data_IF_200096082161
#
_entry.id   IF_200096082161
#
_cell.length_a   1.000
_cell.length_b   1.000
_cell.length_c   1.000
_cell.angle_alpha   90.00
_cell.angle_beta   90.00
_cell.angle_gamma   90.00
#
_symmetry.space_group_name_H-M   'P 1'
#
loop_
_entity.id
_entity.type
_entity.pdbx_description
1 polymer ?
#
# COMPACT_ATOMS: atom_id res chain seq x y z
N UNK A 1 -84.36 -20.33 23.39
CA UNK A 1 -84.11 -20.39 21.63
C UNK A 1 -84.38 -19.39 20.96
N UNK A 2 -83.32 -18.79 20.16
CA UNK A 2 -83.16 -18.08 18.92
C UNK A 2 -81.37 -17.43 18.78
N UNK A 3 -80.60 -18.71 18.16
CA UNK A 3 -79.56 -18.00 17.73
C UNK A 3 -79.54 -16.65 17.14
N UNK A 4 -78.70 -15.93 17.18
CA UNK A 4 -78.33 -14.81 16.16
C UNK A 4 -76.65 -14.54 15.80
N UNK A 5 -76.68 -14.19 14.43
CA UNK A 5 -75.31 -14.39 13.85
C UNK A 5 -73.89 -13.52 14.00
N UNK A 6 -73.16 -14.11 14.03
CA UNK A 6 -71.42 -13.30 13.86
C UNK A 6 -71.07 -11.64 13.27
N UNK A 7 -70.11 -11.29 13.46
CA UNK A 7 -68.88 -12.01 13.18
C UNK A 7 -67.81 -12.51 13.21
N UNK A 8 -66.86 -12.98 12.92
CA UNK A 8 -65.59 -13.86 13.06
C UNK A 8 -64.65 -12.32 12.21
N UNK A 9 -63.82 -12.21 13.55
CA UNK A 9 -62.37 -11.12 12.87
C UNK A 9 -61.83 -11.80 13.11
N UNK A 10 -60.86 -12.13 11.70
CA UNK A 10 -59.45 -12.75 11.09
C UNK A 10 -58.51 -11.23 11.16
N UNK A 11 -57.98 -11.12 12.22
CA UNK A 11 -56.97 -10.16 12.41
C UNK A 11 -55.83 -10.61 11.18
N UNK A 12 -55.32 -10.08 10.40
CA UNK A 12 -54.17 -10.74 9.88
C UNK A 12 -52.72 -10.29 10.52
N UNK A 13 -52.32 -11.61 10.81
CA UNK A 13 -50.36 -11.56 11.17
C UNK A 13 -49.75 -10.91 9.94
N UNK A 14 -49.43 -9.65 9.70
CA UNK A 14 -48.57 -8.91 8.56
C UNK A 14 -47.31 -8.96 9.19
N UNK A 15 -46.98 -10.08 8.34
CA UNK A 15 -45.17 -10.65 7.91
C UNK A 15 -44.75 -8.87 7.69
N UNK A 16 -43.22 -8.82 9.07
CA UNK A 16 -42.46 -8.02 8.90
C UNK A 16 -41.50 -9.01 8.46
N UNK A 17 -41.36 -8.88 7.27
CA UNK A 17 -40.12 -9.17 6.37
C UNK A 17 -39.86 -8.97 5.09
N UNK A 18 -39.84 -7.86 4.99
CA UNK A 18 -39.01 -6.67 3.85
C UNK A 18 -38.13 -5.89 4.34
N UNK A 19 -37.07 -5.88 4.34
CA UNK A 19 -36.34 -4.40 4.93
C UNK A 19 -34.85 -4.81 4.73
N UNK A 20 -34.38 -5.96 4.49
CA UNK A 20 -32.40 -5.80 4.27
C UNK A 20 -32.29 -6.57 2.75
N UNK A 21 -32.05 -5.47 1.93
CA UNK A 21 -31.57 -5.91 0.71
C UNK A 21 -32.32 -4.67 -0.37
N UNK A 22 -31.51 -3.57 -0.15
CA UNK A 22 -30.96 -2.46 -1.29
C UNK A 22 -29.87 -1.83 -0.83
N UNK A 23 -28.78 -1.87 -1.17
CA UNK A 23 -27.70 -1.21 -1.51
C UNK A 23 -26.90 -1.08 0.07
N UNK A 24 -25.86 -2.41 0.12
CA UNK A 24 -24.74 -2.42 0.68
C UNK A 24 -23.85 -1.79 -0.16
N UNK A 25 -23.45 -0.45 0.09
CA UNK A 25 -22.41 0.16 -0.21
C UNK A 25 -21.20 -0.57 0.25
N UNK A 26 -20.08 -1.19 -0.51
CA UNK A 26 -19.08 -1.86 -0.40
C UNK A 26 -18.39 -1.05 0.24
N UNK A 27 -18.15 -0.94 1.75
CA UNK A 27 -17.43 -0.71 2.15
C UNK A 27 -15.88 -0.87 2.43
N UNK A 28 -14.92 -0.06 1.33
CA UNK A 28 -13.46 -1.08 1.08
C UNK A 28 -12.96 -0.49 2.48
N UNK A 29 -12.79 -1.24 3.00
CA UNK A 29 -11.60 -1.25 3.98
C UNK A 29 -9.86 -0.67 4.02
N UNK A 30 -10.02 0.40 4.18
CA UNK A 30 -8.54 1.34 4.02
C UNK A 30 -7.63 0.82 5.38
N UNK A 31 -6.74 0.05 5.59
CA UNK A 31 -5.67 -0.38 6.18
C UNK A 31 -4.65 0.93 6.39
N UNK A 32 -4.48 1.58 7.51
CA UNK A 32 -3.23 2.40 7.91
C UNK A 32 -2.30 1.36 8.65
N UNK A 33 -0.82 1.83 8.13
CA UNK A 33 0.45 0.78 8.62
C UNK A 33 1.47 2.31 9.28
N UNK A 34 1.62 2.02 10.59
CA UNK A 34 2.40 2.97 10.73
C UNK A 34 3.87 2.55 10.66
N UNK A 35 4.96 3.12 10.35
CA UNK A 35 6.11 2.40 9.81
C UNK A 35 7.38 3.34 10.26
N UNK A 36 8.36 2.43 11.23
CA UNK A 36 9.24 3.09 11.60
C UNK A 36 10.77 1.96 11.39
N UNK A 37 11.87 2.42 11.17
CA UNK A 37 13.04 1.50 10.39
C UNK A 37 14.01 2.10 10.96
N UNK A 38 15.29 1.73 10.84
CA UNK A 38 16.66 2.05 10.84
C UNK A 38 17.38 1.44 9.86
N UNK A 39 18.14 2.28 8.98
CA UNK A 39 19.00 1.40 7.88
C UNK A 39 20.09 1.67 7.75
N UNK A 40 21.61 0.75 7.81
CA UNK A 40 22.32 1.31 8.10
C UNK A 40 22.68 1.15 6.16
N UNK A 41 23.24 2.54 5.83
CA UNK A 41 23.51 2.93 4.50
C UNK A 41 25.14 2.47 4.17
N UNK A 42 24.87 2.18 2.59
CA UNK A 42 26.23 2.16 1.91
C UNK A 42 26.05 2.47 0.59
N UNK A 43 26.45 3.71 0.57
CA UNK A 43 25.94 5.05 -0.54
C UNK A 43 26.69 4.54 -1.73
N UNK A 44 27.43 4.21 -3.33
CA UNK A 44 27.64 4.79 -4.14
C UNK A 44 27.34 6.05 -5.08
N UNK A 45 28.03 5.95 -5.81
CA UNK A 45 27.39 7.73 -6.83
C UNK A 45 28.78 7.68 -7.72
N UNK A 46 28.50 8.73 -8.59
CA UNK A 46 28.97 8.93 -9.49
C UNK A 46 28.39 10.97 -9.80
N UNK A 47 29.24 11.38 -10.13
CA UNK A 47 30.06 13.30 -10.28
C UNK A 47 29.02 12.92 -12.06
N UNK A 48 27.61 13.77 -12.42
CA UNK A 48 27.75 13.93 -13.44
C UNK A 48 28.11 15.63 -13.73
N UNK A 49 28.30 16.61 -13.70
CA UNK A 49 29.30 17.24 -13.55
C UNK A 49 30.90 17.17 -13.76
N UNK A 50 31.67 18.07 -14.65
CA UNK A 50 33.07 18.37 -14.28
C UNK A 50 33.21 18.95 -13.06
N UNK A 51 32.29 20.12 -12.52
CA UNK A 51 32.90 21.10 -11.10
C UNK A 51 31.99 19.83 -10.00
N UNK A 52 31.69 18.90 -10.20
CA UNK A 52 31.53 17.92 -9.01
C UNK A 52 30.12 18.47 -8.04
N UNK A 53 29.66 19.43 -8.70
CA UNK A 53 28.44 19.86 -7.94
C UNK A 53 26.85 19.04 -7.84
N UNK A 54 27.05 18.27 -9.06
CA UNK A 54 25.97 17.71 -9.83
C UNK A 54 26.32 15.54 -9.52
N UNK A 55 25.40 15.32 -8.59
CA UNK A 55 25.75 13.25 -9.11
C UNK A 55 24.28 12.84 -8.91
N UNK A 56 24.59 11.54 -9.34
CA UNK A 56 24.22 10.63 -9.51
C UNK A 56 24.47 9.47 -8.12
N UNK A 57 23.51 9.11 -6.88
CA UNK A 57 23.96 8.42 -5.69
C UNK A 57 22.70 7.39 -6.05
N UNK A 58 23.20 5.97 -6.21
CA UNK A 58 22.74 4.66 -5.78
C UNK A 58 22.72 4.59 -4.03
N UNK A 59 21.84 4.51 -3.82
CA UNK A 59 21.52 4.00 -2.47
C UNK A 59 21.20 2.74 -1.91
N UNK A 60 21.88 2.35 -1.33
CA UNK A 60 21.77 0.69 -0.54
C UNK A 60 21.94 0.84 0.83
N UNK A 61 20.66 -0.15 1.62
CA UNK A 61 20.92 -0.32 3.03
C UNK A 61 20.10 -1.69 3.18
N UNK A 62 20.42 -1.93 4.46
CA UNK A 62 20.28 -2.76 5.13
C UNK A 62 19.53 -2.67 7.06
N UNK A 63 18.62 -2.88 7.29
CA UNK A 63 17.81 -3.12 8.69
C UNK A 63 17.93 -4.73 9.10
N UNK A 64 18.41 -4.55 10.69
CA UNK A 64 17.78 -5.74 11.16
C UNK A 64 16.38 -5.51 12.17
N UNK A 65 15.73 -4.12 12.28
CA UNK A 65 14.70 -3.72 13.00
C UNK A 65 13.65 -3.08 11.80
N UNK A 66 13.09 -3.22 10.44
CA UNK A 66 12.53 -2.58 9.64
C UNK A 66 11.40 -3.69 10.03
N UNK A 67 9.94 -2.69 10.08
CA UNK A 67 8.61 -2.77 10.43
C UNK A 67 8.72 -3.98 9.02
N UNK A 68 7.23 -5.16 9.23
CA UNK A 68 6.65 -5.71 8.78
C UNK A 68 8.19 -6.51 7.10
N UNK A 69 8.90 -7.06 7.97
CA UNK A 69 10.31 -7.46 7.27
C UNK A 69 10.97 -6.86 6.20
N UNK A 70 10.55 -5.67 5.86
CA UNK A 70 11.50 -4.94 4.92
C UNK A 70 12.45 -4.33 5.33
N UNK A 71 13.40 -5.91 5.10
CA UNK A 71 14.76 -5.40 5.68
C UNK A 71 15.86 -4.53 4.58
N UNK A 72 15.50 -4.74 3.32
CA UNK A 72 16.64 -3.94 2.71
C UNK A 72 15.99 -2.77 1.85
N UNK A 73 16.98 -1.85 1.59
CA UNK A 73 16.47 -0.46 0.98
C UNK A 73 17.35 -0.61 -0.06
N UNK A 74 17.01 -0.15 -1.10
CA UNK A 74 17.33 0.44 -2.54
C UNK A 74 17.07 2.12 -3.21
N UNK A 75 17.49 2.38 -4.01
CA UNK A 75 17.13 3.59 -4.48
C UNK A 75 18.73 4.16 -5.12
N UNK A 76 17.76 5.39 -6.02
CA UNK A 76 18.32 5.94 -7.06
C UNK A 76 18.18 7.59 -6.62
N UNK A 77 18.74 8.27 -6.50
CA UNK A 77 18.31 10.11 -6.76
C UNK A 77 19.31 10.40 -6.85
N UNK A 78 19.30 12.14 -7.18
CA UNK A 78 20.21 12.99 -7.78
C UNK A 78 20.42 13.75 -6.70
N UNK A 79 21.81 14.71 -6.81
CA UNK A 79 21.86 15.10 -5.60
C UNK A 79 22.97 16.84 -6.50
N UNK A 80 22.34 17.81 -6.24
CA UNK A 80 23.14 19.14 -6.42
C UNK A 80 23.73 20.27 -4.88
N UNK A 81 25.25 19.88 -4.95
CA UNK A 81 25.69 20.81 -3.71
C UNK A 81 26.85 21.84 -4.03
N UNK A 82 26.04 23.22 -3.44
CA UNK A 82 26.89 24.26 -3.18
C UNK A 82 28.00 24.07 -2.45
N UNK A 83 29.36 23.79 -3.67
CA UNK A 83 30.97 23.24 -2.86
C UNK A 83 31.16 24.62 -2.30
N UNK A 84 30.43 25.47 -1.96
CA UNK A 84 31.29 26.83 -0.67
C UNK A 84 30.61 26.66 0.80
N UNK A 85 29.25 25.89 0.57
CA UNK A 85 28.45 25.85 1.71
C UNK A 85 28.29 24.35 2.60
N UNK A 86 28.24 23.44 1.58
CA UNK A 86 28.20 21.94 1.43
C UNK A 86 26.68 21.41 1.65
N UNK A 87 26.00 22.83 1.22
CA UNK A 87 24.49 22.60 1.47
C UNK A 87 24.24 21.63 0.33
N UNK A 88 23.12 20.84 0.18
CA UNK A 88 22.79 20.34 -0.86
C UNK A 88 21.01 20.02 -0.95
N UNK A 89 20.48 19.62 -2.12
CA UNK A 89 19.13 19.45 -2.52
C UNK A 89 19.46 17.93 -3.19
N UNK A 90 18.44 16.68 -2.65
CA UNK A 90 18.36 15.54 -3.30
C UNK A 90 17.06 15.19 -3.82
N UNK A 91 16.90 15.00 -5.18
CA UNK A 91 15.43 14.31 -5.46
C UNK A 91 15.64 13.13 -6.68
N UNK A 92 14.73 12.71 -6.55
CA UNK A 92 14.18 11.33 -7.40
C UNK A 92 14.18 11.96 -8.67
N UNK A 93 13.11 12.87 -9.06
CA UNK A 93 13.22 13.93 -10.38
C UNK A 93 13.96 14.10 -10.96
N UNK A 94 15.08 13.90 -11.94
CA UNK A 94 16.69 14.25 -12.38
C UNK A 94 16.24 15.99 -12.85
N UNK A 95 15.00 15.80 -13.96
CA UNK A 95 14.59 17.34 -14.70
C UNK A 95 14.47 18.22 -13.58
N UNK A 96 14.41 18.19 -12.09
CA UNK A 96 14.83 19.62 -11.23
C UNK A 96 15.93 20.04 -11.16
N UNK A 97 16.89 19.55 -11.67
CA UNK A 97 18.17 19.79 -11.76
C UNK A 97 18.57 19.84 -12.87
N UNK A 98 17.61 19.83 -14.30
CA UNK A 98 17.64 20.08 -15.68
C UNK A 98 18.53 18.68 -16.57
N UNK A 99 18.44 18.17 -16.02
CA UNK A 99 18.91 16.54 -16.34
C UNK A 99 17.62 16.16 -17.65
N UNK A 100 18.19 16.62 -18.27
CA UNK A 100 17.07 15.28 -19.21
C UNK A 100 17.57 13.96 -20.05
N UNK A 101 17.14 13.34 -20.60
CA UNK A 101 17.00 11.97 -20.70
C UNK A 101 17.56 10.99 -19.39
N UNK A 102 17.96 11.41 -18.43
CA UNK A 102 18.51 10.53 -17.54
C UNK A 102 17.17 10.12 -16.73
N UNK A 103 17.45 8.41 -16.29
CA UNK A 103 16.17 7.55 -16.16
C UNK A 103 15.89 8.14 -14.47
N UNK A 104 13.96 8.25 -14.28
CA UNK A 104 13.72 8.59 -13.07
C UNK A 104 14.15 7.77 -11.95
N UNK A 105 15.49 8.28 -10.99
CA UNK A 105 15.07 8.03 -9.78
C UNK A 105 14.10 7.17 -8.83
N UNK A 106 14.74 6.04 -8.00
CA UNK A 106 13.27 5.33 -7.23
C UNK A 106 13.96 5.70 -5.58
N UNK A 107 13.04 5.01 -4.64
CA UNK A 107 13.14 4.88 -3.05
C UNK A 107 12.49 3.09 -3.43
N UNK A 108 12.89 2.03 -2.65
CA UNK A 108 12.48 0.68 -2.55
C UNK A 108 12.63 0.23 -1.17
N UNK A 109 12.17 0.23 -0.66
CA UNK A 109 12.02 -0.95 0.54
C UNK A 109 11.25 -2.25 0.28
N UNK A 110 12.39 -3.83 0.66
CA UNK A 110 12.18 -4.43 -0.07
C UNK A 110 12.40 -6.11 1.58
N UNK A 111 11.05 -6.56 1.13
CA UNK A 111 11.10 -7.68 2.14
C UNK A 111 11.70 -8.78 1.85
N UNK A 112 11.22 -10.26 2.81
CA UNK A 112 11.32 -11.16 2.04
C UNK A 112 10.19 -11.43 1.29
N UNK A 113 10.59 -12.11 -0.13
CA UNK A 113 9.66 -13.01 -1.04
C UNK A 113 8.84 -11.91 -2.19
N UNK A 114 7.70 -11.32 -2.55
CA UNK A 114 7.34 -10.04 -3.27
C UNK A 114 6.88 -8.93 -2.05
N UNK A 115 7.10 -8.40 -1.13
CA UNK A 115 6.88 -7.80 -0.19
C UNK A 115 7.52 -6.60 -0.22
N UNK A 116 7.36 -5.16 -1.06
CA UNK A 116 7.75 -4.27 -1.56
C UNK A 116 7.20 -2.89 -1.43
N UNK A 117 7.76 -1.83 -0.89
CA UNK A 117 7.27 -0.46 -0.88
C UNK A 117 7.72 0.12 -2.11
N UNK A 118 7.70 1.05 -2.72
CA UNK A 118 8.01 1.83 -3.39
C UNK A 118 7.74 3.35 -3.72
N UNK A 119 8.57 4.36 -4.31
CA UNK A 119 8.11 5.88 -4.17
C UNK A 119 9.21 7.03 -4.94
N UNK A 120 9.08 8.03 -4.52
CA UNK A 120 10.40 8.99 -4.86
C UNK A 120 10.43 9.90 -3.72
N UNK A 121 11.84 10.42 -3.41
CA UNK A 121 12.46 11.28 -2.91
C UNK A 121 12.47 12.57 -2.99
N UNK A 122 12.61 13.22 -1.69
CA UNK A 122 13.15 14.72 -2.10
C UNK A 122 13.95 15.03 -0.03
N UNK A 123 14.83 15.38 -0.69
CA UNK A 123 15.42 15.63 0.20
C UNK A 123 16.73 17.16 0.07
N UNK A 124 17.17 17.63 1.32
CA UNK A 124 17.97 18.60 2.13
C UNK A 124 19.11 17.81 2.89
N UNK A 125 20.16 18.45 2.72
CA UNK A 125 21.09 18.12 3.63
C UNK A 125 22.35 19.61 3.83
N UNK A 126 23.16 18.61 4.56
CA UNK A 126 24.70 19.64 4.59
C UNK A 126 25.82 18.93 4.64
N UNK A 127 26.78 18.49 4.24
CA UNK A 127 27.83 18.24 4.71
C UNK A 127 28.99 19.07 4.93
N UNK A 128 29.52 18.93 6.12
CA UNK A 128 30.77 19.59 6.90
C UNK A 128 31.58 18.85 6.31
N UNK A 129 32.17 20.56 5.09
CA UNK A 129 33.66 19.86 4.84
C UNK A 129 34.76 19.77 5.80
N UNK A 130 34.96 20.14 6.80
CA UNK A 130 35.74 20.13 7.77
C UNK A 130 36.01 18.49 8.50
N UNK A 131 34.82 18.03 8.72
CA UNK A 131 34.62 16.87 9.48
C UNK A 131 33.56 15.45 8.69
N UNK A 132 33.81 16.10 7.25
CA UNK A 132 33.11 15.02 6.40
C UNK A 132 31.92 14.28 6.58
N UNK A 133 31.19 15.05 7.70
CA UNK A 133 29.67 14.73 8.15
C UNK A 133 28.68 15.63 7.30
N UNK A 134 27.79 14.31 6.99
CA UNK A 134 26.73 14.35 6.12
C UNK A 134 25.44 14.40 7.06
N UNK A 135 24.53 15.26 7.36
CA UNK A 135 23.20 15.68 7.98
C UNK A 135 22.22 15.82 6.80
N UNK A 136 21.46 14.79 6.43
CA UNK A 136 20.16 14.70 5.62
C UNK A 136 18.93 14.12 5.89
N UNK A 137 18.00 15.14 5.45
CA UNK A 137 16.55 15.06 5.97
C UNK A 137 15.28 15.27 4.56
N UNK A 138 14.38 14.58 4.79
CA UNK A 138 13.90 14.56 3.70
C UNK A 138 12.45 13.53 3.67
N UNK A 139 11.65 13.75 2.84
CA UNK A 139 10.58 12.32 2.42
C UNK A 139 10.62 11.83 1.45
N UNK A 140 10.54 10.60 1.34
CA UNK A 140 9.77 9.22 0.95
C UNK A 140 7.86 9.60 0.35
N UNK A 141 7.95 9.84 -0.85
CA UNK A 141 6.33 9.85 -0.91
C UNK A 141 6.36 8.19 -1.91
N UNK A 142 5.78 7.51 -0.93
CA UNK A 142 5.40 6.01 -1.43
C UNK A 142 4.17 6.24 -2.73
N UNK A 143 4.37 5.82 -3.51
CA UNK A 143 3.57 5.39 -4.76
C UNK A 143 2.69 4.47 -4.99
N UNK A 144 3.59 3.05 -4.48
CA UNK A 144 3.16 1.58 -4.64
C UNK A 144 3.91 0.66 -3.96
N UNK A 145 3.25 -0.03 -4.39
CA UNK A 145 4.31 -1.69 -3.28
C UNK A 145 3.41 -2.68 -4.01
N UNK A 146 4.05 -3.94 -3.82
CA UNK A 146 3.80 -5.26 -4.58
C UNK A 146 3.62 -6.09 -3.21
N UNK A 147 3.57 -7.44 -3.11
CA UNK A 147 2.78 -8.82 -2.18
C UNK A 147 1.83 -7.90 -1.83
N UNK A 148 1.89 -7.76 -0.08
CA UNK A 148 0.73 -7.85 0.62
C UNK A 148 0.57 -6.07 0.90
N UNK A 149 1.40 -5.28 0.07
CA UNK A 149 1.33 -3.94 0.13
C UNK A 149 0.84 -3.37 -1.29
N UNK A 150 0.45 -3.99 -1.96
CA UNK A 150 -0.11 -3.42 -3.29
C UNK A 150 -1.16 -2.54 -3.33
N UNK A 151 -1.12 -1.38 -4.19
CA UNK A 151 -1.73 -0.43 -3.90
C UNK A 151 -1.29 0.61 -3.02
N UNK A 152 -0.56 0.31 -1.94
CA UNK A 152 0.17 1.37 -1.12
C UNK A 152 0.57 2.54 -1.57
N UNK A 153 0.30 3.93 -0.58
CA UNK A 153 0.42 5.25 -0.86
C UNK A 153 0.42 5.45 0.81
N UNK A 154 1.43 6.61 0.79
CA UNK A 154 2.00 6.88 1.86
C UNK A 154 3.43 8.37 2.01
N UNK A 155 3.34 8.56 3.20
CA UNK A 155 4.72 9.63 3.13
C UNK A 155 5.55 9.34 4.41
N UNK A 156 6.61 8.51 4.09
CA UNK A 156 7.68 8.61 5.43
C UNK A 156 8.74 9.73 5.31
N UNK A 157 9.09 9.92 7.05
CA UNK A 157 9.68 11.29 6.68
C UNK A 157 10.98 10.29 7.44
N UNK A 158 12.15 11.27 7.04
CA UNK A 158 13.69 10.52 7.11
C UNK A 158 14.51 11.29 7.66
N UNK A 159 15.14 11.03 8.60
CA UNK A 159 16.62 11.46 8.87
C UNK A 159 17.61 10.51 8.68
N UNK A 160 18.77 11.51 7.94
CA UNK A 160 20.25 10.51 7.78
C UNK A 160 21.55 11.00 8.72
N UNK A 161 22.18 10.47 9.33
CA UNK A 161 23.31 10.72 9.62
C UNK A 161 24.44 9.80 8.96
N UNK A 162 25.49 10.36 8.15
CA UNK A 162 26.91 9.64 7.81
C UNK A 162 28.00 10.42 7.42
N UNK A 163 29.04 9.64 7.01
CA UNK A 163 30.04 10.14 7.21
C UNK A 163 30.89 9.56 5.41
N UNK A 164 31.54 11.01 5.16
CA UNK A 164 32.38 10.40 3.87
C UNK A 164 33.84 10.40 4.15
N UNK A 165 34.29 9.11 3.29
CA UNK A 165 35.52 9.34 3.26
C UNK A 165 36.48 9.88 2.46
N UNK A 166 38.18 10.23 2.94
CA UNK A 166 38.73 11.08 1.82
C UNK A 166 39.15 9.93 0.89
N UNK A 167 38.90 8.65 1.25
CA UNK A 167 39.54 7.78 -0.24
C UNK A 167 38.32 7.36 -0.95
N UNK A 168 38.14 7.83 -2.11
CA UNK A 168 36.99 7.41 -3.06
C UNK A 168 36.83 6.05 -3.26
N UNK A 169 37.31 4.72 -3.11
CA UNK A 169 36.95 3.89 -3.36
C UNK A 169 36.34 3.20 -2.02
N UNK A 170 36.29 3.89 -1.09
CA UNK A 170 35.09 3.60 0.17
C UNK A 170 33.92 4.21 -0.25
N UNK A 171 33.07 3.22 -0.38
CA UNK A 171 31.52 3.58 -0.25
C UNK A 171 30.86 4.59 0.87
N UNK A 172 30.43 5.84 0.70
CA UNK A 172 29.95 6.32 1.64
C UNK A 172 29.21 5.92 2.99
N UNK A 173 29.25 5.40 4.18
CA UNK A 173 28.40 5.01 5.46
C UNK A 173 27.50 6.27 6.03
N UNK A 174 26.35 5.79 6.52
CA UNK A 174 25.16 6.03 7.13
C UNK A 174 24.20 5.39 7.91
N UNK A 175 23.63 5.91 8.45
CA UNK A 175 22.39 5.73 9.49
C UNK A 175 20.96 6.28 8.79
N UNK A 176 20.31 5.97 8.18
CA UNK A 176 18.67 6.33 7.96
C UNK A 176 18.08 5.77 8.97
N UNK A 177 17.34 7.29 9.61
CA UNK A 177 16.13 6.66 10.32
C UNK A 177 14.80 7.50 9.48
N UNK A 178 13.75 5.76 9.20
CA UNK A 178 12.47 6.47 8.50
C UNK A 178 11.41 6.66 9.42
N UNK A 179 10.61 7.09 9.42
CA UNK A 179 9.71 7.43 10.03
C UNK A 179 8.20 8.01 9.25
N UNK A 180 6.75 7.31 9.72
CA UNK A 180 5.64 7.50 8.99
C UNK A 180 4.54 6.80 8.61
N UNK A 181 3.68 6.69 7.93
CA UNK A 181 2.32 5.78 7.68
C UNK A 181 2.40 5.37 6.22
N UNK A 182 1.85 4.58 5.68
CA UNK A 182 1.39 4.40 4.56
C UNK A 182 -0.20 3.60 4.76
N UNK A 183 -0.98 3.47 3.66
CA UNK A 183 -2.32 3.15 3.54
C UNK A 183 -2.50 1.64 2.09
N UNK A 184 -2.74 0.87 2.12
CA UNK A 184 -3.27 -0.19 1.52
C UNK A 184 -4.42 -0.17 1.19
N UNK A 185 -5.16 -0.18 0.05
CA UNK A 185 -6.70 -0.39 0.15
C UNK A 185 -6.92 -1.39 -0.91
N UNK A 186 -7.34 -2.67 0.05
CA UNK A 186 -7.93 -3.75 -0.76
C UNK A 186 -8.52 -3.99 -2.36
N UNK A 187 -7.98 -4.37 -2.97
CA UNK A 187 -8.44 -4.67 -4.40
C UNK A 187 -9.97 -4.93 -4.17
N UNK A 188 -10.94 -4.78 -4.11
CA UNK A 188 -12.40 -5.06 -4.84
C UNK A 188 -12.38 -7.06 -4.94
N UNK A 189 -12.13 -7.73 -4.41
CA UNK A 189 -12.33 -9.02 -4.59
C UNK A 189 -13.99 -9.07 -6.17
N UNK A 190 -13.34 -9.50 -6.93
CA UNK A 190 -14.51 -10.05 -7.79
C UNK A 190 -15.69 -10.94 -7.43
N UNK A 191 -16.99 -10.27 -7.08
CA UNK A 191 -17.96 -10.69 -6.96
C UNK A 191 -17.94 -12.08 -7.54
N UNK A 192 -18.01 -13.26 -6.67
CA UNK A 192 -17.79 -14.42 -6.61
C UNK A 192 -20.14 -14.32 -6.89
N UNK A 193 -20.57 -14.16 -7.78
CA UNK A 193 -22.03 -14.45 -8.13
C UNK A 193 -22.17 -15.31 -7.46
N UNK A 194 -22.46 -15.21 -6.17
CA UNK A 194 -23.51 -16.55 -5.52
C UNK A 194 -24.98 -16.78 -6.05
N UNK A 195 -24.80 -17.28 -7.48
CA UNK A 195 -26.19 -17.93 -7.84
C UNK A 195 -25.29 -19.45 -7.74
N UNK A 196 -25.60 -19.52 -5.94
CA UNK A 196 -25.87 -21.15 -5.48
C UNK A 196 -26.89 -21.11 -4.54
N UNK A 197 -27.82 -21.81 -4.85
CA UNK A 197 -29.37 -21.89 -3.94
C UNK A 197 -29.96 -21.00 -4.60
N UNK A 198 -31.28 -21.34 -5.37
CA UNK A 198 -32.31 -23.06 -5.15
C UNK A 198 -32.90 -23.54 -5.83
N UNK A 199 -32.50 -24.39 -6.99
CA UNK A 199 -33.87 -25.15 -7.21
C UNK A 199 -34.19 -25.82 -6.48
N UNK A 200 -35.41 -25.44 -5.83
CA UNK A 200 -35.99 -26.29 -4.54
C UNK A 200 -36.90 -27.32 -4.75
N UNK A 201 -36.81 -28.66 -4.55
CA UNK A 201 -37.78 -29.40 -5.16
C UNK A 201 -39.17 -29.21 -5.15
N UNK A 202 -39.34 -28.92 -6.31
CA UNK A 202 -40.98 -29.10 -6.54
C UNK A 202 -41.17 -30.22 -7.41
N UNK A 203 -41.15 -31.25 -6.59
CA UNK A 203 -40.63 -32.59 -7.28
C UNK A 203 -41.75 -33.93 -7.02
N UNK A 204 -42.90 -33.67 -5.52
CA UNK A 204 -42.98 -34.34 -4.74
C UNK A 204 -44.35 -34.32 -4.66
N UNK A 205 -45.56 -33.33 -5.75
CA UNK A 205 -46.89 -32.91 -5.18
C UNK A 205 -47.70 -33.42 -5.96
N UNK A 206 -47.37 -34.12 -7.43
CA UNK A 206 -48.23 -34.40 -8.51
C UNK A 206 -48.31 -35.99 -8.52
N UNK A 207 -48.21 -36.97 -8.01
CA UNK A 207 -48.09 -38.04 -8.12
C UNK A 207 -49.13 -38.89 -7.06
N UNK A 208 -49.63 -38.01 -5.90
CA UNK A 208 -50.49 -38.63 -5.26
C UNK A 208 -51.71 -38.33 -5.55
N UNK A 209 -52.42 -37.88 -6.60
CA UNK A 209 -53.65 -37.28 -7.01
C UNK A 209 -54.15 -38.79 -8.34
N UNK A 210 -53.25 -39.46 -8.48
CA UNK A 210 -54.08 -40.16 -9.19
C UNK A 210 -54.79 -41.78 -8.72
N UNK A 211 -54.31 -41.93 -7.85
CA UNK A 211 -54.91 -43.11 -6.81
C UNK A 211 -56.32 -42.79 -6.20
N UNK A 212 -57.04 -41.61 -6.03
CA UNK A 212 -58.58 -41.28 -5.59
C UNK A 212 -59.28 -41.37 -6.88
N UNK A 213 -59.13 -42.17 -7.60
CA UNK A 213 -60.26 -42.47 -8.83
C UNK A 213 -60.05 -43.74 -9.06
N UNK A 214 -60.65 -44.83 -8.47
CA UNK A 214 -60.73 -46.55 -8.42
C UNK A 214 -61.66 -46.79 -7.50
N UNK A 215 -62.80 -46.84 -7.27
CA UNK A 215 -63.72 -47.56 -6.66
C UNK A 215 -65.23 -46.77 -6.31
N UNK A 216 -65.83 -46.99 -7.36
CA UNK A 216 -67.53 -47.43 -7.08
C UNK A 216 -67.78 -47.28 -7.91
N UNK A 217 -68.56 -48.58 -8.55
CA UNK A 217 -69.92 -48.44 -9.15
C UNK A 217 -69.84 -50.29 -9.59
N UNK A 218 -70.37 -51.24 -8.85
CA UNK A 218 -71.90 -51.50 -8.53
C UNK A 218 -72.19 -52.02 -9.97
#
# INVERSE_FOLDING_TARGET
MMLRSLPLQLIPVGLALVGFGLSATEAIAQTTYTFNANYDLSNGGSFLSPSGDLAQIDIVGNSTDASYDLTKLNGLTYLRTDLTTGKFTANSDPKTFGLQDFPLGFFALEGNGEDKLFGSETANGVTDFNTLKVTNFGTINITGGEGRFKGATGILSFTELGQQSTDPNIPYRGTLALTGSFKVVPVPEPLFNTTLLTISVIGSGVLLRRRHCKDTSS
#
